data_IF_805067272315
#
_entry.id   IF_805067272315
#
_cell.length_a   1.000
_cell.length_b   1.000
_cell.length_c   1.000
_cell.angle_alpha   90.00
_cell.angle_beta   90.00
_cell.angle_gamma   90.00
#
_symmetry.space_group_name_H-M   'P 1'
#
loop_
_entity.id
_entity.type
_entity.pdbx_description
1 polymer ?
#
# COMPACT_ATOMS: atom_id res chain seq x y z
N UNK A 1 13.51 -18.42 2.70
CA UNK A 1 11.73 -18.12 3.13
C UNK A 1 11.64 -17.21 2.04
N UNK A 2 9.83 -16.91 1.51
CA UNK A 2 9.17 -16.60 1.12
C UNK A 2 9.74 -14.55 1.77
N UNK A 3 10.12 -13.64 0.51
CA UNK A 3 9.97 -12.33 1.13
C UNK A 3 8.93 -11.54 1.15
N UNK A 4 8.27 -10.65 1.86
CA UNK A 4 7.41 -10.36 2.51
C UNK A 4 7.09 -8.74 2.49
N UNK A 5 6.44 -8.07 1.75
CA UNK A 5 6.69 -6.67 1.49
C UNK A 5 5.01 -6.25 1.76
N UNK A 6 5.04 -5.32 2.71
CA UNK A 6 4.14 -4.13 3.40
C UNK A 6 3.94 -2.61 2.76
N UNK A 7 3.26 -2.36 1.80
CA UNK A 7 2.69 -1.48 1.21
C UNK A 7 1.79 -0.55 1.81
N UNK A 8 2.27 0.79 2.10
CA UNK A 8 1.24 1.54 2.95
C UNK A 8 0.50 1.93 1.51
N UNK A 9 -0.72 2.34 1.77
CA UNK A 9 -1.81 2.94 0.67
C UNK A 9 -3.01 4.16 1.39
N UNK A 10 -2.82 5.12 0.90
CA UNK A 10 -3.87 6.07 0.94
C UNK A 10 -4.91 5.84 -0.10
N UNK A 11 -4.87 4.75 -0.68
CA UNK A 11 -5.64 5.02 -2.06
C UNK A 11 -5.57 5.87 -3.12
N UNK A 12 -4.33 7.03 -2.53
CA UNK A 12 -4.44 7.93 -3.81
C UNK A 12 -3.76 7.52 -5.18
N UNK A 13 -4.00 8.18 -6.50
CA UNK A 13 -2.95 8.08 -7.64
C UNK A 13 -1.78 7.84 -7.59
N UNK A 14 -1.28 8.46 -6.33
CA UNK A 14 0.34 8.55 -6.03
C UNK A 14 0.89 7.33 -5.71
N UNK A 15 -0.33 6.79 -4.63
CA UNK A 15 -0.06 5.35 -4.08
C UNK A 15 -0.07 4.14 -5.15
N UNK A 16 -1.23 4.32 -6.19
CA UNK A 16 -1.81 3.22 -7.19
C UNK A 16 0.05 3.01 -8.17
N UNK A 17 0.66 4.45 -8.04
CA UNK A 17 1.89 4.19 -8.59
C UNK A 17 2.88 3.85 -8.15
N UNK A 18 3.01 4.40 -7.13
CA UNK A 18 4.03 2.87 -5.90
C UNK A 18 3.78 1.45 -5.92
N UNK A 19 2.56 1.15 -5.94
CA UNK A 19 2.26 -0.15 -5.79
C UNK A 19 2.66 -0.94 -7.25
N UNK A 20 2.04 -0.50 -8.64
CA UNK A 20 2.29 -0.07 -9.54
C UNK A 20 3.92 -0.77 -10.09
N UNK A 21 4.76 0.29 -9.44
CA UNK A 21 6.39 0.27 -9.46
C UNK A 21 6.77 -1.07 -8.48
N UNK A 22 5.77 -1.29 -7.50
CA UNK A 22 6.48 -2.64 -6.70
C UNK A 22 6.27 -3.85 -7.33
N UNK A 23 5.30 -3.71 -8.28
CA UNK A 23 5.02 -5.28 -8.37
C UNK A 23 5.71 -5.33 -9.67
N UNK A 24 5.78 -4.43 -10.57
CA UNK A 24 6.90 -4.57 -11.79
C UNK A 24 8.05 -4.73 -11.12
N UNK A 25 8.59 -4.44 -10.36
CA UNK A 25 10.11 -4.24 -9.55
C UNK A 25 10.22 -5.79 -9.48
N UNK A 26 9.45 -5.94 -8.66
CA UNK A 26 9.53 -7.66 -7.93
C UNK A 26 8.66 -8.52 -8.51
N UNK A 27 8.45 -8.37 -10.04
CA UNK A 27 7.73 -10.07 -11.06
C UNK A 27 7.86 -10.55 -11.50
N UNK A 28 9.48 -10.84 -11.17
CA UNK A 28 10.15 -12.30 -11.21
C UNK A 28 10.40 -13.26 -9.54
N UNK A 29 9.91 -12.63 -8.59
CA UNK A 29 10.43 -13.33 -7.36
C UNK A 29 8.94 -13.29 -6.77
N UNK A 30 9.43 -14.68 -6.03
CA UNK A 30 7.90 -14.70 -5.14
C UNK A 30 7.48 -14.34 -4.09
N UNK A 31 7.15 -13.25 -4.16
CA UNK A 31 6.92 -12.14 -2.72
C UNK A 31 5.33 -12.26 -2.15
N UNK A 32 5.07 -12.04 -1.01
CA UNK A 32 3.85 -12.19 -0.29
C UNK A 32 3.59 -10.49 -0.12
N UNK A 33 2.78 -10.28 -1.05
CA UNK A 33 2.19 -8.50 -0.81
C UNK A 33 0.86 -8.89 0.45
N UNK A 34 1.42 -7.21 0.94
CA UNK A 34 0.28 -6.79 2.21
C UNK A 34 -0.05 -5.41 1.89
N UNK A 35 -1.16 -4.70 1.96
CA UNK A 35 -1.76 -3.69 1.90
C UNK A 35 -2.19 -2.95 2.97
N UNK A 36 -1.27 -1.81 3.88
CA UNK A 36 -1.47 -1.46 4.67
C UNK A 36 -2.74 0.02 4.64
N UNK A 37 -3.89 0.05 4.83
CA UNK A 37 -4.73 1.29 4.99
C UNK A 37 -5.00 1.65 6.73
N UNK A 38 -4.34 2.31 6.77
CA UNK A 38 -4.48 3.53 8.40
C UNK A 38 -5.24 4.43 8.20
N UNK A 39 -6.06 4.19 9.14
CA UNK A 39 -6.81 5.36 9.25
C UNK A 39 -6.44 6.59 10.76
N UNK A 40 -6.72 7.15 10.92
CA UNK A 40 -6.60 8.43 12.15
C UNK A 40 -7.59 8.91 11.53
N UNK A 41 -8.44 9.63 12.61
CA UNK A 41 -9.06 11.12 12.47
C UNK A 41 -8.13 12.22 12.39
N UNK A 42 -6.78 12.72 13.09
CA UNK A 42 -5.84 13.68 12.77
C UNK A 42 -5.86 13.83 11.38
N UNK A 43 -5.57 12.56 10.52
CA UNK A 43 -5.45 11.99 9.29
C UNK A 43 -6.06 12.66 8.12
N UNK A 44 -7.59 12.31 8.58
CA UNK A 44 -9.05 12.35 7.65
C UNK A 44 -10.03 13.68 8.24
N UNK A 45 -9.58 14.20 9.25
CA UNK A 45 -11.03 14.83 9.43
C UNK A 45 -11.88 14.37 10.33
N UNK A 46 -12.53 14.65 11.43
CA UNK A 46 -13.94 14.09 12.30
C UNK A 46 -14.71 13.66 11.38
N UNK A 47 -14.60 12.43 11.11
CA UNK A 47 -15.66 11.77 10.46
C UNK A 47 -17.04 12.07 10.70
N UNK A 48 -17.94 13.04 9.84
CA UNK A 48 -19.13 13.55 10.07
C UNK A 48 -20.12 12.49 8.95
N UNK A 49 -21.11 11.63 10.10
CA UNK A 49 -21.27 10.60 9.19
C UNK A 49 -22.57 10.90 8.56
#
# INVERSE_FOLDING_TARGET
>A
MMKTLLIPTDFSANAMHAIDYALDLYKCERINFYFLHAFADKAYGSFNP
#
